data_IF_018900883995
#
_entry.id   IF_018900883995
#
_cell.length_a   1.000
_cell.length_b   1.000
_cell.length_c   1.000
_cell.angle_alpha   90.00
_cell.angle_beta   90.00
_cell.angle_gamma   90.00
#
_symmetry.space_group_name_H-M   'P 1'
#
loop_
_entity.id
_entity.type
_entity.pdbx_description
1 polymer ?
#
# COMPACT_ATOMS: atom_id res chain seq x y z
N UNK A 1 37.18 23.12 -16.62
CA UNK A 1 37.84 21.71 -17.15
C UNK A 1 37.26 21.14 -16.37
N UNK A 2 35.80 20.33 -16.59
CA UNK A 2 34.98 19.90 -15.32
C UNK A 2 34.32 18.42 -15.83
N UNK A 3 35.21 17.37 -15.00
CA UNK A 3 34.84 15.88 -15.45
C UNK A 3 33.85 15.83 -14.87
N UNK A 4 33.13 14.57 -16.36
CA UNK A 4 31.88 13.97 -15.92
C UNK A 4 31.69 12.81 -15.09
N UNK A 5 30.78 12.85 -14.33
CA UNK A 5 30.50 11.93 -13.12
C UNK A 5 29.87 10.67 -13.64
N UNK A 6 30.88 9.52 -13.77
CA UNK A 6 29.83 8.80 -14.18
C UNK A 6 28.67 8.09 -13.78
N UNK A 7 27.55 8.16 -14.53
CA UNK A 7 26.34 7.80 -14.48
C UNK A 7 26.50 6.13 -14.18
N UNK A 8 25.69 5.80 -13.02
CA UNK A 8 26.16 4.20 -12.40
C UNK A 8 24.91 4.08 -13.38
N UNK A 9 25.05 2.62 -14.24
CA UNK A 9 24.51 1.98 -14.62
C UNK A 9 22.95 1.27 -14.36
N UNK A 10 21.64 1.02 -14.66
CA UNK A 10 20.78 0.30 -13.59
C UNK A 10 21.15 -1.10 -13.83
N UNK A 11 21.34 -1.52 -12.51
CA UNK A 11 21.09 -2.72 -12.39
C UNK A 11 20.65 -3.85 -12.82
N UNK A 12 20.67 -4.57 -13.81
CA UNK A 12 19.73 -5.46 -14.41
C UNK A 12 19.29 -6.91 -13.29
N UNK A 13 17.94 -6.76 -12.54
CA UNK A 13 17.95 -7.52 -12.17
C UNK A 13 17.85 -8.97 -12.50
N UNK A 14 18.76 -9.85 -12.14
CA UNK A 14 18.63 -11.43 -12.58
C UNK A 14 17.24 -11.99 -12.46
N UNK A 15 17.49 -13.09 -12.61
CA UNK A 15 16.27 -13.96 -12.82
C UNK A 15 15.36 -14.41 -11.67
N UNK A 16 16.25 -14.70 -10.58
CA UNK A 16 16.16 -14.60 -9.26
C UNK A 16 15.56 -13.87 -8.62
N UNK A 17 16.26 -12.39 -8.80
CA UNK A 17 15.77 -10.91 -8.25
C UNK A 17 14.49 -10.81 -9.08
N UNK A 18 14.17 -10.69 -9.90
CA UNK A 18 13.18 -10.33 -10.30
C UNK A 18 11.67 -11.46 -9.85
N UNK A 19 11.74 -12.85 -9.74
CA UNK A 19 10.78 -13.54 -9.28
C UNK A 19 10.54 -12.94 -7.76
N UNK A 20 11.51 -12.73 -7.08
CA UNK A 20 12.08 -12.26 -5.80
C UNK A 20 10.70 -10.66 -5.48
N UNK A 21 11.15 -10.04 -6.55
CA UNK A 21 10.46 -8.56 -6.60
C UNK A 21 8.89 -8.84 -6.61
N UNK A 22 8.42 -9.69 -7.81
CA UNK A 22 7.20 -9.93 -8.11
C UNK A 22 6.36 -10.69 -6.59
N UNK A 23 6.75 -11.79 -6.33
CA UNK A 23 7.09 -11.93 -5.31
C UNK A 23 6.21 -11.29 -3.84
N UNK A 24 7.41 -10.52 -3.70
CA UNK A 24 7.60 -9.09 -2.49
C UNK A 24 6.00 -8.41 -3.37
N UNK A 25 5.21 -8.36 -4.21
CA UNK A 25 4.73 -6.81 -4.45
C UNK A 25 3.39 -7.72 -4.20
N UNK A 26 3.26 -9.11 -4.50
CA UNK A 26 1.92 -9.85 -4.29
C UNK A 26 1.82 -9.92 -2.97
N UNK A 27 2.45 -10.05 -1.72
CA UNK A 27 2.73 -10.62 -0.57
C UNK A 27 2.23 -8.98 -0.30
N UNK A 28 2.95 -7.78 -0.48
CA UNK A 28 2.58 -6.63 -0.46
C UNK A 28 0.92 -6.06 -0.56
N UNK A 29 0.65 -6.28 -1.04
CA UNK A 29 -0.61 -6.44 -2.10
C UNK A 29 -1.46 -7.30 -1.22
N UNK A 30 -1.18 -8.43 -0.86
CA UNK A 30 -1.97 -8.96 0.34
C UNK A 30 -2.01 -8.55 1.68
N UNK A 31 -1.15 -8.44 2.20
CA UNK A 31 -1.11 -7.45 3.17
C UNK A 31 -1.54 -6.13 3.48
N UNK A 32 -2.03 -5.56 2.48
CA UNK A 32 -3.22 -4.18 2.54
C UNK A 32 -3.68 -4.47 2.13
N UNK A 33 -4.56 -5.84 1.71
CA UNK A 33 -5.91 -6.21 1.69
C UNK A 33 -6.35 -6.84 2.90
N UNK A 34 -5.51 -7.85 3.67
CA UNK A 34 -6.14 -8.06 4.95
C UNK A 34 -5.94 -6.66 6.26
N UNK A 35 -5.08 -5.72 5.94
CA UNK A 35 -4.69 -4.94 7.01
C UNK A 35 -6.18 -4.21 7.56
N UNK A 36 -7.40 -3.75 6.72
CA UNK A 36 -8.11 -2.84 7.00
C UNK A 36 -9.26 -4.07 8.62
N UNK A 37 -8.72 -5.70 8.06
CA UNK A 37 -9.95 -6.83 9.00
C UNK A 37 -8.81 -7.30 9.67
N UNK A 38 -8.08 -7.17 10.00
CA UNK A 38 -6.80 -7.88 11.19
C UNK A 38 -6.22 -6.23 11.99
N UNK A 39 -4.77 -5.80 11.75
CA UNK A 39 -4.54 -4.84 12.29
C UNK A 39 -5.34 -3.65 12.31
N UNK A 40 -5.80 -3.16 11.19
CA UNK A 40 -6.40 -2.10 10.97
C UNK A 40 -7.86 -2.09 11.08
N UNK A 41 -7.96 -3.04 11.79
CA UNK A 41 -9.59 -2.86 12.46
C UNK A 41 -10.02 -2.28 13.56
N UNK A 42 -9.16 -2.01 13.95
CA UNK A 42 -9.64 -0.33 15.43
C UNK A 42 -9.37 1.07 14.56
N UNK A 43 -10.39 1.77 14.98
CA UNK A 43 -9.94 3.14 14.53
C UNK A 43 -10.00 3.72 15.81
N UNK A 44 -8.73 3.96 16.26
CA UNK A 44 -7.74 4.86 17.22
C UNK A 44 -8.02 6.63 16.75
N UNK A 45 -8.68 7.12 17.34
CA UNK A 45 -8.65 8.27 17.16
C UNK A 45 -8.15 9.49 18.13
N UNK A 46 -6.75 9.63 17.81
CA UNK A 46 -6.54 10.54 18.76
C UNK A 46 -6.33 12.07 18.18
N UNK A 47 -7.21 12.85 19.17
CA UNK A 47 -6.08 14.27 19.15
C UNK A 47 -5.41 14.73 20.26
N UNK A 48 -3.85 15.40 19.71
CA UNK A 48 -2.78 15.96 20.42
C UNK A 48 -2.57 14.38 21.53
N UNK A 49 -2.32 13.37 20.61
CA UNK A 49 -1.62 12.41 21.71
C UNK A 49 -2.93 11.96 22.82
N UNK A 50 -4.02 12.48 22.86
CA UNK A 50 -5.37 11.95 23.61
C UNK A 50 -5.91 11.12 22.86
N UNK A 51 -6.50 9.93 23.22
CA UNK A 51 -7.66 9.11 22.79
C UNK A 51 -9.05 9.64 22.70
N UNK A 52 -9.88 10.20 21.34
CA UNK A 52 -11.03 10.97 21.51
C UNK A 52 -12.04 10.01 21.79
N UNK A 53 -12.83 10.01 23.14
CA UNK A 53 -13.94 9.26 23.20
C UNK A 53 -15.74 9.66 22.26
N UNK A 54 -16.25 8.78 22.07
CA UNK A 54 -17.73 9.34 21.55
C UNK A 54 -18.19 10.74 22.03
N UNK A 55 -18.79 11.36 21.14
CA UNK A 55 -19.37 12.65 21.57
C UNK A 55 -18.17 13.76 21.76
N UNK A 56 -17.32 13.80 21.97
CA UNK A 56 -15.85 14.68 22.08
C UNK A 56 -15.50 15.02 20.87
N UNK A 57 -14.91 16.24 20.75
CA UNK A 57 -14.34 17.34 19.58
C UNK A 57 -12.82 17.60 19.94
N UNK A 58 -12.41 17.61 18.66
CA UNK A 58 -10.88 18.18 18.79
C UNK A 58 -10.99 19.69 18.04
N UNK A 59 -11.30 20.62 19.29
CA UNK A 59 -10.18 21.72 18.81
C UNK A 59 -9.40 22.15 18.12
N UNK A 60 -9.32 23.10 17.37
CA UNK A 60 -8.07 23.45 16.32
C UNK A 60 -7.56 24.87 17.67
N UNK A 61 -6.09 24.63 17.01
CA UNK A 61 -5.89 25.61 18.22
C UNK A 61 -6.04 27.12 17.40
N UNK A 62 -6.42 27.28 16.90
CA UNK A 62 -7.17 28.70 16.24
C UNK A 62 -8.97 28.62 16.89
N UNK A 63 -9.10 27.57 17.92
CA UNK A 63 -10.55 28.32 19.05
C UNK A 63 -11.96 27.45 17.52
N UNK A 64 -11.62 27.44 16.50
CA UNK A 64 -12.83 26.86 15.92
C UNK A 64 -12.60 25.29 16.04
N UNK A 65 -14.27 25.45 15.95
CA UNK A 65 -14.87 23.77 16.22
C UNK A 65 -13.89 22.82 14.81
N UNK A 66 -13.47 21.87 15.42
CA UNK A 66 -13.02 21.18 14.62
C UNK A 66 -13.54 19.78 14.24
N UNK A 67 -12.93 18.76 13.63
CA UNK A 67 -13.71 17.32 13.15
C UNK A 67 -13.93 16.48 14.96
N UNK A 68 -15.44 16.33 14.24
CA UNK A 68 -15.49 15.28 15.40
C UNK A 68 -15.04 13.82 15.76
N UNK A 69 -15.56 13.53 16.33
CA UNK A 69 -14.88 12.05 16.82
C UNK A 69 -15.96 10.84 16.12
N UNK A 70 -17.31 11.17 15.45
CA UNK A 70 -18.14 10.44 14.63
C UNK A 70 -17.43 10.48 13.54
N UNK A 71 -17.29 11.90 12.99
CA UNK A 71 -16.88 12.50 11.71
C UNK A 71 -15.13 11.41 11.65
N UNK A 72 -14.48 11.71 12.36
CA UNK A 72 -12.97 11.11 12.16
C UNK A 72 -13.42 9.28 11.67
N UNK A 73 -14.02 8.80 12.79
CA UNK A 73 -14.53 7.50 12.75
C UNK A 73 -15.57 7.15 11.26
N UNK A 74 -16.08 8.21 10.86
CA UNK A 74 -16.54 7.97 10.00
C UNK A 74 -15.75 8.19 8.14
N UNK A 75 -15.15 9.11 8.35
CA UNK A 75 -13.94 8.70 7.23
C UNK A 75 -12.92 7.93 7.41
N UNK A 76 -12.40 7.34 8.66
CA UNK A 76 -11.65 6.09 8.93
C UNK A 76 -11.97 4.94 8.18
N UNK A 77 -13.63 4.49 8.55
CA UNK A 77 -14.73 3.57 7.70
C UNK A 77 -14.98 3.77 6.50
N UNK A 78 -14.66 4.66 5.69
CA UNK A 78 -14.71 5.32 4.53
C UNK A 78 -13.65 5.06 4.10
N UNK A 79 -12.47 5.16 4.56
CA UNK A 79 -11.42 4.64 3.91
C UNK A 79 -11.15 2.64 3.59
N UNK A 80 -11.89 2.22 4.42
CA UNK A 80 -11.38 0.82 4.42
C UNK A 80 -11.64 0.23 2.55
N UNK A 81 -12.53 0.71 2.19
CA UNK A 81 -13.19 0.12 0.48
C UNK A 81 -11.91 0.41 -0.27
N UNK A 82 -11.64 1.78 -0.05
CA UNK A 82 -10.29 2.18 -0.69
C UNK A 82 -8.90 1.47 -0.75
N UNK A 83 -8.68 0.89 0.65
CA UNK A 83 -7.89 0.42 0.76
C UNK A 83 -7.57 -1.09 -0.09
N UNK A 84 -8.92 -1.40 0.56
CA UNK A 84 -9.09 -3.21 -0.29
C UNK A 84 -8.85 -2.74 -1.55
N UNK A 85 -9.43 -2.05 -2.59
CA UNK A 85 -9.33 -1.89 -3.86
C UNK A 85 -8.21 -1.75 -4.58
N UNK A 86 -7.23 -0.56 -4.02
CA UNK A 86 -5.69 -0.42 -4.21
C UNK A 86 -5.26 -1.75 -3.71
N UNK A 87 -5.26 -2.29 -2.48
CA UNK A 87 -4.78 -3.93 -2.47
C UNK A 87 -4.86 -4.96 -3.55
N UNK A 88 -5.76 -5.20 -4.12
CA UNK A 88 -6.41 -6.03 -4.88
C UNK A 88 -5.90 -5.23 -6.53
N UNK A 89 -5.61 -4.21 -6.41
CA UNK A 89 -5.01 -3.88 -7.98
C UNK A 89 -3.46 -4.13 -7.68
N UNK A 90 -3.23 -4.14 -6.56
CA UNK A 90 -1.35 -4.11 -6.38
C UNK A 90 -1.44 -5.78 -6.74
N UNK A 91 -1.77 -5.91 -5.86
CA UNK A 91 -1.84 -7.82 -5.88
C UNK A 91 -2.16 -8.59 -6.74
N UNK A 92 -3.07 -7.66 -8.22
CA UNK A 92 -3.51 -8.20 -9.57
C UNK A 92 -2.37 -8.51 -10.42
N UNK A 93 -1.39 -6.67 -10.40
CA UNK A 93 -0.15 -6.36 -10.94
C UNK A 93 0.35 -7.56 -10.87
N UNK A 94 1.03 -7.81 -9.57
CA UNK A 94 2.49 -8.49 -9.27
C UNK A 94 2.12 -9.92 -9.42
N UNK A 95 0.79 -9.97 -9.95
CA UNK A 95 0.37 -11.69 -10.47
C UNK A 95 0.56 -11.65 -11.50
N UNK A 96 -0.35 -10.67 -12.40
CA UNK A 96 -0.17 -10.50 -13.55
C UNK A 96 1.28 -10.55 -13.92
N UNK A 97 2.40 -9.80 -13.60
CA UNK A 97 4.08 -9.56 -14.05
C UNK A 97 4.49 -11.16 -13.77
N UNK A 98 3.92 -11.95 -12.23
CA UNK A 98 4.61 -12.78 -12.28
C UNK A 98 4.06 -14.04 -13.09
N UNK A 99 3.15 -14.31 -13.90
CA UNK A 99 2.15 -14.96 -14.44
C UNK A 99 3.00 -15.03 -16.08
N UNK A 100 2.97 -13.56 -16.43
CA UNK A 100 3.49 -12.64 -17.44
C UNK A 100 4.93 -13.70 -17.82
N UNK A 101 6.06 -13.31 -16.75
CA UNK A 101 7.37 -13.77 -16.87
C UNK A 101 7.13 -15.26 -16.68
N UNK A 102 6.13 -16.44 -16.10
CA UNK A 102 6.20 -17.54 -16.83
C UNK A 102 5.91 -18.45 -17.75
N UNK A 103 4.79 -17.33 -18.44
CA UNK A 103 4.67 -17.58 -19.90
C UNK A 103 5.28 -17.42 -20.75
N UNK A 104 6.28 -16.60 -21.09
CA UNK A 104 7.41 -16.01 -21.71
C UNK A 104 8.93 -16.95 -21.39
N UNK A 105 8.66 -17.78 -20.46
CA UNK A 105 9.82 -18.91 -20.30
C UNK A 105 9.04 -20.20 -20.98
N UNK A 106 7.69 -20.44 -21.33
CA UNK A 106 7.27 -21.73 -22.51
C UNK A 106 8.00 -21.79 -23.73
N UNK A 107 9.16 -22.35 -23.85
CA UNK A 107 9.63 -22.78 -25.39
C UNK A 107 8.36 -23.10 -26.24
N UNK A 108 8.22 -22.74 -27.12
CA UNK A 108 7.28 -22.77 -28.65
C UNK A 108 7.81 -24.44 -28.48
N UNK A 109 7.27 -25.74 -27.97
CA UNK A 109 7.23 -27.10 -28.64
C UNK A 109 6.06 -27.07 -29.63
N UNK A 110 6.85 -26.78 -30.39
CA UNK A 110 6.23 -27.32 -31.78
C UNK A 110 7.24 -26.56 -32.75
N UNK A 111 8.22 -28.08 -33.25
CA UNK A 111 8.72 -28.30 -34.75
C UNK A 111 8.19 -29.48 -35.22
#
# INVERSE_FOLDING_TARGET
>A
MSEPRPTAAPRRLGRTGRLVAHTVLVLAGLFIVLYPFTLGAGVDVDCYGRQLQPGQNCAKADGTPGQTYEERVGNARAARPVIVVVGVLVTGFGAALMVGDARRRRPSSTA
#
